data_IF_698374272009
#
_entry.id   IF_698374272009
#
_cell.length_a   1.000
_cell.length_b   1.000
_cell.length_c   1.000
_cell.angle_alpha   90.00
_cell.angle_beta   90.00
_cell.angle_gamma   90.00
#
_symmetry.space_group_name_H-M   'P 1'
#
loop_
_entity.id
_entity.type
_entity.pdbx_description
1 polymer ?
#
# COMPACT_ATOMS: atom_id res chain seq x y z
N UNK A 1 -23.85 1.38 -22.83
CA UNK A 1 -23.57 2.52 -22.91
C UNK A 1 -22.56 2.90 -21.28
N UNK A 2 -21.69 3.13 -21.16
CA UNK A 2 -21.22 3.50 -19.93
C UNK A 2 -21.60 4.64 -19.22
N UNK A 3 -21.90 4.11 -18.20
CA UNK A 3 -22.52 5.42 -17.06
C UNK A 3 -21.43 6.36 -16.58
N UNK A 4 -21.75 7.35 -16.68
CA UNK A 4 -21.23 8.27 -15.41
C UNK A 4 -21.31 8.03 -14.27
N UNK A 5 -20.11 7.85 -13.84
CA UNK A 5 -20.71 7.32 -11.76
C UNK A 5 -20.03 8.99 -10.80
N UNK A 6 -19.46 9.52 -11.59
CA UNK A 6 -19.05 11.22 -11.00
C UNK A 6 -17.83 11.56 -11.79
N UNK A 7 -17.70 12.96 -11.78
CA UNK A 7 -16.89 13.60 -12.18
C UNK A 7 -16.18 14.23 -11.12
N UNK A 8 -14.63 14.15 -11.08
CA UNK A 8 -13.84 14.79 -9.78
C UNK A 8 -13.66 15.94 -10.05
N UNK A 9 -12.85 17.00 -8.95
CA UNK A 9 -12.75 17.92 -9.07
C UNK A 9 -11.00 18.34 -10.09
N UNK A 10 -11.11 19.36 -10.58
CA UNK A 10 -9.69 20.01 -11.66
C UNK A 10 -8.51 19.80 -10.06
N UNK A 11 -8.06 19.19 -9.94
CA UNK A 11 -6.71 18.84 -9.43
C UNK A 11 -6.75 18.31 -8.75
N UNK A 12 -7.88 16.76 -8.32
CA UNK A 12 -7.44 15.52 -7.96
C UNK A 12 -6.05 14.49 -8.73
N UNK A 13 -5.82 14.63 -7.13
CA UNK A 13 -4.28 13.79 -7.64
C UNK A 13 -4.12 12.39 -7.42
N UNK A 14 -4.48 11.35 -7.01
CA UNK A 14 -5.08 10.18 -6.55
C UNK A 14 -6.56 10.32 -6.08
N UNK A 15 -6.97 8.94 -5.75
CA UNK A 15 -8.08 8.07 -5.58
C UNK A 15 -8.10 6.93 -5.54
N UNK A 16 -9.14 6.03 -4.11
CA UNK A 16 -9.23 5.05 -3.70
C UNK A 16 -10.41 4.52 -3.15
N UNK A 17 -10.75 3.52 -3.57
CA UNK A 17 -12.29 2.38 -3.38
C UNK A 17 -11.76 2.10 -2.00
N UNK A 18 -13.31 2.20 -1.28
CA UNK A 18 -12.82 1.19 -0.18
C UNK A 18 -13.32 -0.07 -0.70
N UNK A 19 -12.95 -1.08 0.42
CA UNK A 19 -13.28 -2.89 0.46
C UNK A 19 -14.22 -3.15 -0.21
N UNK A 20 -15.65 -2.32 0.04
CA UNK A 20 -17.02 -2.83 -0.77
C UNK A 20 -17.24 -2.51 -1.55
N UNK A 21 -16.25 -0.96 -2.36
CA UNK A 21 -16.30 -0.16 -3.28
C UNK A 21 -17.52 0.56 -3.87
N UNK A 22 -18.09 0.74 -2.36
CA UNK A 22 -19.12 1.75 -2.72
C UNK A 22 -19.14 2.88 -2.07
N UNK A 23 -17.58 3.58 -1.73
CA UNK A 23 -17.10 4.74 -1.35
C UNK A 23 -15.99 5.18 -1.79
N UNK A 24 -15.89 5.97 -2.54
CA UNK A 24 -14.62 6.38 -3.03
C UNK A 24 -13.84 7.57 -2.60
N UNK A 25 -12.82 7.66 -2.07
CA UNK A 25 -12.03 8.46 -1.42
C UNK A 25 -11.05 9.36 -2.80
N UNK A 26 -10.85 10.63 -2.86
CA UNK A 26 -10.67 11.49 -3.73
C UNK A 26 -9.19 12.43 -2.86
N UNK A 27 -7.95 12.68 -3.37
CA UNK A 27 -7.03 13.22 -2.74
C UNK A 27 -6.48 14.44 -3.67
N UNK A 28 -6.33 15.84 -3.13
CA UNK A 28 -6.11 16.61 -4.19
C UNK A 28 -4.68 16.99 -4.11
N UNK A 29 -4.39 18.48 -5.02
CA UNK A 29 -3.00 19.11 -5.22
C UNK A 29 -2.72 19.41 -3.67
N UNK A 30 -3.92 20.22 -3.16
CA UNK A 30 -3.83 21.16 -1.99
C UNK A 30 -4.28 20.86 -1.18
N UNK A 31 -4.10 19.63 -0.56
CA UNK A 31 -4.43 18.84 0.60
C UNK A 31 -5.94 18.43 0.67
N UNK A 32 -6.52 18.61 -0.12
CA UNK A 32 -8.16 17.84 0.31
C UNK A 32 -8.52 16.72 0.13
N UNK A 33 -8.79 16.43 0.97
CA UNK A 33 -9.63 15.19 1.12
C UNK A 33 -10.84 15.00 0.48
N UNK A 34 -12.10 14.41 -0.27
CA UNK A 34 -12.91 14.50 -0.48
C UNK A 34 -13.76 12.84 -0.63
N UNK A 35 -14.69 12.86 0.67
CA UNK A 35 -15.79 11.43 0.16
C UNK A 35 -16.67 11.16 -0.38
N UNK A 36 -16.65 10.42 -0.85
CA UNK A 36 -18.05 9.90 -2.18
C UNK A 36 -18.55 8.81 -2.18
N UNK A 37 -20.07 9.03 -1.09
CA UNK A 37 -21.53 7.42 -1.38
C UNK A 37 -22.08 7.54 -2.06
N UNK A 38 -22.70 6.33 -2.50
CA UNK A 38 -24.22 6.15 -2.77
C UNK A 38 -25.34 6.32 -1.98
N UNK A 39 -25.76 7.09 -1.99
CA UNK A 39 -26.93 7.42 -1.01
C UNK A 39 -28.21 6.71 -1.14
N UNK A 40 -28.65 5.84 -0.67
CA UNK A 40 -30.09 4.90 -0.90
C UNK A 40 -31.14 6.65 -1.06
N UNK A 41 -31.72 6.15 -2.00
CA UNK A 41 -32.27 4.74 -2.34
C UNK A 41 -31.62 4.08 -3.52
N UNK A 42 -31.64 3.11 -4.12
CA UNK A 42 -30.60 2.33 -5.07
C UNK A 42 -30.82 2.96 -6.45
N UNK A 43 -31.64 4.26 -6.79
CA UNK A 43 -32.23 4.56 -7.90
C UNK A 43 -31.57 5.03 -8.67
N UNK A 44 -30.09 5.75 -8.07
CA UNK A 44 -28.97 6.94 -8.64
C UNK A 44 -28.09 5.93 -8.22
N UNK A 45 -27.31 5.24 -9.42
CA UNK A 45 -25.62 4.92 -9.49
C UNK A 45 -24.58 5.99 -9.58
N UNK A 46 -25.20 7.18 -9.18
CA UNK A 46 -24.34 8.73 -8.91
C UNK A 46 -23.57 8.56 -7.57
N UNK A 47 -21.98 8.53 -7.03
CA UNK A 47 -21.17 9.31 -6.03
C UNK A 47 -21.66 10.42 -5.78
N UNK A 48 -21.96 11.13 -4.81
CA UNK A 48 -21.85 11.81 -3.94
C UNK A 48 -21.09 12.44 -2.86
N UNK A 49 -20.79 13.88 -3.01
CA UNK A 49 -19.79 14.09 -1.86
C UNK A 49 -20.02 14.07 -1.01
N UNK A 50 -19.73 13.52 0.63
CA UNK A 50 -20.14 13.32 1.74
C UNK A 50 -19.37 14.23 2.66
N UNK A 51 -17.93 14.24 2.16
CA UNK A 51 -16.98 14.74 3.28
C UNK A 51 -16.24 16.07 2.12
N UNK A 52 -15.83 16.68 2.23
CA UNK A 52 -14.85 17.78 1.62
C UNK A 52 -14.14 18.65 2.96
N UNK A 53 -12.75 18.33 2.79
CA UNK A 53 -12.04 19.25 4.15
C UNK A 53 -10.58 19.65 3.23
N UNK A 54 -9.66 20.05 3.86
CA UNK A 54 -8.22 20.62 3.30
C UNK A 54 -7.62 19.90 4.85
N UNK A 55 -7.18 18.47 4.42
CA UNK A 55 -6.83 17.52 5.61
C UNK A 55 -5.15 17.47 5.64
N UNK A 56 -4.47 17.88 4.73
CA UNK A 56 -2.90 18.13 4.91
C UNK A 56 -2.48 19.32 4.10
N UNK A 57 -1.15 20.19 3.89
CA UNK A 57 -1.01 21.33 3.89
C UNK A 57 -0.40 21.31 2.46
N UNK A 58 -0.06 20.17 1.73
CA UNK A 58 0.61 19.66 0.78
C UNK A 58 -0.16 18.56 -0.56
N UNK A 59 0.11 18.44 -1.44
CA UNK A 59 -0.55 17.59 -2.38
C UNK A 59 -0.66 16.23 -1.62
N UNK A 60 -1.89 15.85 -1.99
CA UNK A 60 -1.97 13.93 -0.90
C UNK A 60 -1.53 13.34 -2.53
N UNK A 61 -0.85 12.49 -2.03
CA UNK A 61 -0.56 11.20 -3.25
C UNK A 61 -0.99 10.43 -3.07
N UNK A 62 -1.08 9.56 -1.80
CA UNK A 62 -2.00 8.31 -2.27
C UNK A 62 -3.08 8.46 -0.77
N UNK A 63 -4.07 7.65 -1.17
CA UNK A 63 -5.35 7.09 0.11
C UNK A 63 -5.48 5.84 -0.20
N UNK A 64 -5.17 5.25 1.47
CA UNK A 64 -5.20 4.10 1.62
C UNK A 64 -6.36 3.57 2.65
N UNK A 65 -7.61 3.20 2.46
CA UNK A 65 -9.21 2.73 3.22
C UNK A 65 -7.86 1.96 4.57
N UNK A 66 -8.65 2.30 5.77
CA UNK A 66 -8.39 1.42 7.04
C UNK A 66 -9.35 -0.04 6.75
N UNK A 67 -9.36 -1.24 6.96
CA UNK A 67 -9.94 -2.26 6.60
C UNK A 67 -11.11 -1.89 8.02
N UNK A 68 -12.14 -2.15 7.21
CA UNK A 68 -13.76 -2.30 7.58
C UNK A 68 -13.89 -2.80 8.94
N UNK A 69 -12.84 -3.50 9.90
CA UNK A 69 -13.09 -4.15 10.95
C UNK A 69 -12.50 -3.22 12.33
N UNK A 70 -11.75 -2.21 11.54
CA UNK A 70 -11.25 -1.49 12.45
C UNK A 70 -11.64 -0.02 12.22
N UNK A 71 -13.44 0.12 11.35
CA UNK A 71 -14.25 1.01 11.20
C UNK A 71 -13.82 1.80 9.92
N UNK A 72 -14.59 3.18 9.65
CA UNK A 72 -14.27 3.79 8.58
C UNK A 72 -13.50 5.14 8.68
N UNK A 73 -12.41 4.45 8.44
CA UNK A 73 -11.05 5.47 8.06
C UNK A 73 -10.56 5.20 6.64
N UNK A 74 -9.20 5.98 7.20
CA UNK A 74 -8.56 6.37 5.75
C UNK A 74 -7.33 7.05 6.18
N UNK A 75 -6.04 6.70 5.17
CA UNK A 75 -4.74 7.13 5.67
C UNK A 75 -4.57 7.85 4.81
N UNK A 76 -4.05 9.46 4.32
CA UNK A 76 -3.74 10.52 3.36
C UNK A 76 -2.05 10.24 3.24
N UNK A 77 -1.26 10.08 2.03
CA UNK A 77 -0.02 10.43 2.64
C UNK A 77 0.21 11.70 1.53
N UNK A 78 0.61 12.85 2.17
CA UNK A 78 1.27 13.94 1.40
C UNK A 78 2.87 13.82 0.79
N UNK A 79 2.69 14.65 -0.32
CA UNK A 79 4.30 14.49 -1.19
C UNK A 79 5.20 14.95 -0.68
N UNK A 80 5.40 15.67 1.13
CA UNK A 80 6.23 15.50 1.98
C UNK A 80 6.44 14.71 3.00
N UNK A 81 5.58 13.45 2.90
CA UNK A 81 5.94 12.26 3.24
C UNK A 81 4.85 12.24 4.77
N UNK A 82 4.49 12.80 4.80
CA UNK A 82 3.24 13.18 6.21
C UNK A 82 2.40 12.60 5.76
N UNK A 83 1.91 11.03 7.05
CA UNK A 83 0.89 10.20 6.67
C UNK A 83 -0.12 11.30 7.72
N UNK A 84 -1.44 10.98 7.43
CA UNK A 84 -2.49 11.47 8.28
C UNK A 84 -3.66 10.84 8.36
N UNK A 85 -4.19 10.19 9.47
CA UNK A 85 -5.29 9.22 9.66
C UNK A 85 -6.67 9.48 10.27
N UNK A 86 -7.39 9.16 9.66
CA UNK A 86 -9.01 10.34 9.57
C UNK A 86 -9.63 8.84 9.70
N UNK A 87 -10.86 9.50 10.55
CA UNK A 87 -11.52 8.50 10.74
C UNK A 87 -13.09 9.16 10.99
N UNK A 88 -14.07 8.02 9.87
CA UNK A 88 -15.18 8.54 9.81
C UNK A 88 -16.47 8.57 11.60
N UNK A 89 -16.41 9.70 12.65
CA UNK A 89 -17.39 9.32 13.73
C UNK A 89 -18.39 10.42 13.47
N UNK A 90 -19.71 9.51 13.90
CA UNK A 90 -21.27 10.22 14.60
C UNK A 90 -21.17 10.53 15.66
N UNK A 91 -21.44 12.06 16.37
CA UNK A 91 -21.31 12.45 17.57
C UNK A 91 -23.16 12.75 17.86
N UNK A 92 -23.16 12.12 18.48
CA UNK A 92 -25.19 11.96 19.21
C UNK A 92 -26.23 13.04 18.87
N UNK A 93 -25.69 14.02 17.51
CA UNK A 93 -26.95 14.61 17.01
C UNK A 93 -26.59 15.35 15.62
N UNK A 94 -25.22 15.11 15.01
CA UNK A 94 -24.62 15.72 13.78
C UNK A 94 -24.55 15.10 13.19
N UNK A 95 -24.06 15.63 11.51
CA UNK A 95 -23.68 14.92 10.04
C UNK A 95 -22.59 14.16 10.08
N UNK A 96 -21.86 13.21 9.62
CA UNK A 96 -21.16 12.24 9.97
C UNK A 96 -20.06 13.62 9.59
N UNK A 97 -18.37 13.44 10.11
CA UNK A 97 -17.75 14.02 10.52
C UNK A 97 -16.24 13.09 10.36
N UNK A 98 -15.59 13.30 9.72
CA UNK A 98 -14.42 12.75 9.27
C UNK A 98 -13.10 13.70 10.12
N UNK A 99 -12.31 13.09 11.30
CA UNK A 99 -11.55 13.63 12.19
C UNK A 99 -10.08 12.94 11.90
N UNK A 100 -8.96 13.45 12.24
CA UNK A 100 -7.81 13.13 12.82
C UNK A 100 -7.43 12.24 13.77
N UNK A 101 -7.10 11.45 14.30
CA UNK A 101 -6.73 10.57 15.38
C UNK A 101 -5.58 10.50 15.07
N UNK A 102 -4.47 10.23 14.02
CA UNK A 102 -3.00 10.00 13.96
C UNK A 102 -2.11 10.75 13.09
N UNK A 103 -1.07 11.28 13.12
CA UNK A 103 -0.18 11.37 12.10
C UNK A 103 1.69 10.91 12.28
N UNK A 104 1.78 10.66 11.35
CA UNK A 104 3.60 10.13 11.06
C UNK A 104 4.03 10.64 9.91
N UNK A 105 5.50 10.60 9.98
CA UNK A 105 5.90 11.52 9.31
C UNK A 105 6.93 12.26 9.64
N UNK A 106 8.34 12.76 9.71
CA UNK A 106 8.93 13.91 10.31
C UNK A 106 9.94 14.29 8.77
N UNK A 107 10.44 15.69 9.52
CA UNK A 107 11.25 16.36 8.10
C UNK A 107 12.51 15.63 7.72
N UNK A 108 13.14 14.52 8.44
CA UNK A 108 14.27 14.07 8.29
C UNK A 108 13.92 13.12 7.23
N UNK A 109 13.08 12.16 7.14
CA UNK A 109 12.74 11.00 6.21
C UNK A 109 11.39 10.95 5.78
N UNK A 110 11.20 11.26 4.41
CA UNK A 110 9.72 10.99 4.22
C UNK A 110 8.67 9.50 3.98
N UNK A 111 7.84 9.71 4.34
CA UNK A 111 7.41 8.08 3.96
C UNK A 111 6.45 8.25 2.28
N UNK A 112 7.06 7.36 1.46
CA UNK A 112 6.79 7.18 0.07
C UNK A 112 5.71 6.42 -0.13
N UNK A 113 5.81 5.60 0.35
CA UNK A 113 4.53 4.67 0.43
C UNK A 113 3.85 3.91 1.66
N UNK A 114 2.65 3.71 1.92
CA UNK A 114 2.09 2.87 3.33
C UNK A 114 1.08 2.01 2.69
N UNK A 115 0.82 0.79 3.65
CA UNK A 115 -0.36 -0.03 3.30
C UNK A 115 -0.52 -0.56 4.67
N UNK A 116 -2.04 -1.11 4.39
CA UNK A 116 -2.58 -1.60 5.80
C UNK A 116 -2.68 -3.33 5.58
N UNK A 117 -2.64 -3.88 6.70
CA UNK A 117 -2.61 -5.33 6.57
C UNK A 117 -3.13 -6.08 8.03
N UNK A 118 -3.92 -7.09 8.04
CA UNK A 118 -4.42 -7.81 9.17
C UNK A 118 -3.74 -8.67 9.35
N UNK A 119 -3.33 -8.52 10.70
CA UNK A 119 -2.45 -10.19 11.28
C UNK A 119 -4.11 -10.78 12.02
N UNK A 120 -3.41 -11.92 12.79
CA UNK A 120 -4.47 -12.87 13.49
C UNK A 120 -4.68 -11.97 14.12
N UNK A 121 -3.93 -10.93 15.20
CA UNK A 121 -4.17 -10.29 16.66
C UNK A 121 -4.17 -8.61 16.36
N UNK A 122 -3.97 -8.33 15.14
CA UNK A 122 -4.15 -6.67 15.41
C UNK A 122 -3.76 -6.05 13.74
N UNK A 123 -3.95 -5.04 13.96
CA UNK A 123 -3.36 -4.33 12.06
C UNK A 123 -2.18 -4.13 12.37
N UNK A 124 -1.50 -3.85 11.16
CA UNK A 124 -0.57 -3.44 10.76
C UNK A 124 -0.57 -2.10 9.76
N UNK A 125 0.53 -1.32 9.86
CA UNK A 125 0.36 -0.47 8.72
C UNK A 125 2.26 -0.88 8.48
N UNK A 126 2.42 -1.02 7.34
CA UNK A 126 3.72 -0.94 6.83
C UNK A 126 4.08 0.78 6.02
N UNK A 127 5.27 1.02 5.87
CA UNK A 127 5.57 2.47 5.65
C UNK A 127 7.15 2.36 5.36
N UNK A 128 7.06 2.48 4.05
CA UNK A 128 8.31 2.63 3.56
C UNK A 128 9.17 3.90 3.35
N UNK A 129 10.39 3.80 3.59
CA UNK A 129 10.79 5.63 3.72
C UNK A 129 12.12 5.80 2.94
N UNK A 130 12.39 7.39 2.40
CA UNK A 130 13.07 8.37 1.84
C UNK A 130 14.50 7.82 2.77
N UNK A 131 15.09 6.96 3.22
CA UNK A 131 16.39 6.69 4.34
C UNK A 131 16.07 5.13 3.41
N UNK A 132 15.63 4.58 2.74
CA UNK A 132 15.29 3.08 2.39
C UNK A 132 15.13 2.28 3.99
N UNK A 133 14.66 2.83 5.05
CA UNK A 133 13.93 2.10 5.49
C UNK A 133 12.43 1.38 5.57
N UNK A 134 12.27 0.26 5.96
CA UNK A 134 11.11 0.27 6.09
C UNK A 134 10.48 0.17 7.37
N UNK A 135 8.97 0.74 8.17
CA UNK A 135 8.63 0.70 9.32
C UNK A 135 7.35 -0.11 9.61
N UNK A 136 7.03 -1.31 10.49
CA UNK A 136 6.12 -1.56 10.35
C UNK A 136 5.41 -1.05 11.99
N UNK A 137 4.39 -0.42 11.74
CA UNK A 137 3.51 -0.08 12.98
C UNK A 137 2.43 -1.11 13.33
N UNK A 138 2.49 -1.14 14.28
CA UNK A 138 1.22 -1.98 14.92
C UNK A 138 -0.47 -1.33 15.48
N UNK A 139 -1.41 -1.71 15.39
CA UNK A 139 -2.35 -1.14 16.42
C UNK A 139 -2.90 -2.76 17.26
N UNK A 140 -3.14 -3.14 18.36
CA UNK A 140 -3.47 -4.45 18.63
C UNK A 140 -4.87 -3.93 19.11
N UNK A 141 -5.09 -3.16 19.40
CA UNK A 141 -7.00 -2.54 20.31
C UNK A 141 -7.65 -1.79 19.09
N UNK A 142 -8.73 -2.41 18.45
CA UNK A 142 -9.35 -1.59 17.22
C UNK A 142 -9.76 -0.57 17.62
N UNK A 143 -10.62 -0.86 19.37
CA UNK A 143 -11.25 -0.05 19.85
C UNK A 143 -10.16 1.58 19.73
N UNK A 144 -8.85 1.74 20.00
CA UNK A 144 -7.91 2.58 20.21
C UNK A 144 -7.16 2.98 19.14
N UNK A 145 -7.78 3.69 18.33
CA UNK A 145 -7.18 3.76 16.74
C UNK A 145 -5.82 4.87 17.26
N UNK A 146 -5.72 5.73 18.28
CA UNK A 146 -4.91 6.49 18.04
C UNK A 146 -3.42 5.96 18.93
N UNK A 147 -3.50 4.42 19.34
CA UNK A 147 -2.64 3.86 20.06
C UNK A 147 -1.70 3.04 19.19
N UNK A 148 -1.35 3.62 18.14
CA UNK A 148 -0.35 2.86 17.07
C UNK A 148 1.18 2.92 17.85
N UNK A 149 2.12 1.80 17.79
CA UNK A 149 3.46 1.32 18.60
C UNK A 149 4.26 0.92 17.12
N UNK A 150 5.50 1.50 16.95
CA UNK A 150 6.32 1.15 15.87
C UNK A 150 6.60 -0.79 16.77
N UNK A 151 6.13 -1.42 15.41
CA UNK A 151 6.43 -2.99 15.91
C UNK A 151 7.86 -3.51 15.60
N UNK A 152 8.24 -2.70 14.43
CA UNK A 152 9.75 -3.13 13.41
C UNK A 152 10.02 -2.27 12.44
N UNK A 153 11.83 -1.92 12.79
CA UNK A 153 12.52 -1.04 11.52
C UNK A 153 13.86 -1.74 11.34
N UNK A 154 13.28 -1.75 9.66
CA UNK A 154 14.53 -2.55 9.01
C UNK A 154 14.97 -2.32 7.68
N UNK A 155 16.31 -1.78 7.28
CA UNK A 155 17.18 -1.48 5.93
C UNK A 155 16.44 -2.46 4.60
N UNK A 156 16.14 -1.73 3.58
CA UNK A 156 16.30 -2.59 2.16
C UNK A 156 17.34 -3.19 2.13
N UNK A 157 18.73 -3.36 2.42
CA UNK A 157 19.80 -3.56 1.94
C UNK A 157 20.42 -5.08 3.04
N UNK A 158 20.81 -6.10 2.88
CA UNK A 158 21.28 -6.70 3.11
C UNK A 158 22.86 -6.71 3.13
N UNK A 159 23.65 -6.60 4.45
CA UNK A 159 24.88 -6.84 4.61
C UNK A 159 26.13 -6.90 2.79
N UNK A 160 26.37 -5.15 2.83
CA UNK A 160 27.74 -4.98 2.25
C UNK A 160 27.89 -3.69 1.90
N UNK A 161 27.35 -2.37 2.29
CA UNK A 161 27.10 -1.02 2.05
C UNK A 161 27.29 -0.18 3.04
N UNK A 162 27.68 -0.23 3.99
CA UNK A 162 28.36 0.91 5.19
C UNK A 162 29.31 1.77 4.42
N UNK A 163 29.77 2.26 3.06
CA UNK A 163 30.35 2.68 2.63
C UNK A 163 30.22 3.96 1.81
N UNK A 164 28.38 3.76 1.36
CA UNK A 164 28.55 4.50 0.32
C UNK A 164 27.01 5.83 0.81
N UNK A 165 27.27 7.04 1.57
CA UNK A 165 26.94 7.88 1.63
C UNK A 165 25.50 8.06 2.07
N UNK A 166 24.57 8.71 2.53
CA UNK A 166 22.98 8.80 2.84
C UNK A 166 22.31 8.34 1.64
N UNK A 167 21.85 7.14 1.92
CA UNK A 167 20.81 6.52 0.93
C UNK A 167 19.67 7.28 0.60
N UNK A 168 19.00 8.17 -0.68
CA UNK A 168 18.12 8.13 -0.66
C UNK A 168 17.31 7.57 -1.66
N UNK A 169 16.31 7.28 -1.18
CA UNK A 169 14.76 6.66 -2.05
C UNK A 169 14.25 7.60 -2.74
N UNK A 170 13.73 7.17 -4.29
CA UNK A 170 12.59 8.60 -4.91
C UNK A 170 11.37 8.59 -4.37
N UNK A 171 11.16 6.69 -4.45
CA UNK A 171 9.86 6.21 -4.63
C UNK A 171 10.28 5.00 -4.44
N UNK A 172 8.66 4.35 -3.85
CA UNK A 172 8.27 2.80 -2.92
C UNK A 172 7.17 2.43 -3.29
N UNK A 173 7.08 1.15 -3.49
CA UNK A 173 5.76 0.91 -3.46
C UNK A 173 5.58 -0.75 -2.49
N UNK A 174 4.36 -0.72 -2.10
CA UNK A 174 4.09 -1.82 -1.02
C UNK A 174 3.13 -2.36 -1.28
N UNK A 175 2.42 -4.10 -1.32
CA UNK A 175 1.92 -4.52 -1.53
C UNK A 175 1.51 -5.54 -0.41
N UNK A 176 0.25 -5.76 0.75
CA UNK A 176 0.22 -6.56 1.45
C UNK A 176 -0.91 -7.60 1.11
N UNK A 177 0.33 -9.09 1.59
CA UNK A 177 -0.82 -10.46 1.20
C UNK A 177 -1.91 -10.47 1.45
N UNK A 178 -3.34 -10.54 0.68
CA UNK A 178 -4.40 -10.52 1.11
C UNK A 178 -5.01 -11.62 2.11
N UNK A 179 -4.29 -12.99 1.84
CA UNK A 179 -4.77 -13.84 2.32
C UNK A 179 -4.97 -13.91 4.02
N UNK A 180 -6.50 -14.16 3.92
CA UNK A 180 -7.10 -14.13 5.13
C UNK A 180 -7.48 -15.44 5.91
N UNK A 181 -6.70 -15.90 6.49
CA UNK A 181 -7.33 -17.11 7.31
C UNK A 181 -5.70 -18.21 6.39
N UNK A 182 -5.43 -19.04 7.66
CA UNK A 182 -4.55 -20.30 7.32
C UNK A 182 -3.49 -20.30 8.25
N UNK A 183 -2.62 -21.22 8.52
CA UNK A 183 -1.14 -20.99 9.37
C UNK A 183 -0.35 -20.31 8.88
N UNK A 184 -0.22 -19.72 7.84
CA UNK A 184 0.72 -18.73 6.82
C UNK A 184 0.68 -17.62 8.10
N UNK A 185 2.01 -17.32 8.13
CA UNK A 185 2.58 -16.05 8.50
C UNK A 185 2.43 -14.61 7.57
N UNK A 186 1.51 -13.89 8.28
CA UNK A 186 1.57 -12.06 7.78
C UNK A 186 3.17 -11.90 6.71
N UNK A 187 2.75 -11.61 5.57
CA UNK A 187 3.99 -11.66 4.62
C UNK A 187 3.30 -10.02 3.65
N UNK A 188 4.18 -9.06 3.51
CA UNK A 188 4.27 -7.92 2.41
C UNK A 188 5.04 -7.76 1.66
N UNK A 189 4.69 -7.15 0.43
CA UNK A 189 6.32 -7.16 -0.74
C UNK A 189 6.52 -5.44 -0.57
N UNK A 190 7.94 -5.36 -0.65
CA UNK A 190 8.39 -4.01 -0.39
C UNK A 190 9.13 -3.77 -2.42
N UNK A 191 9.24 -2.80 -2.79
CA UNK A 191 10.13 -2.57 -3.59
C UNK A 191 10.26 -0.92 -3.80
N UNK A 192 12.11 -0.36 -3.42
CA UNK A 192 12.09 1.19 -3.99
C UNK A 192 12.57 1.05 -5.41
N UNK A 193 12.67 2.60 -5.29
CA UNK A 193 13.58 3.05 -6.14
C UNK A 193 13.96 4.28 -5.97
N UNK A 194 15.45 4.24 -5.71
CA UNK A 194 16.57 5.04 -5.56
C UNK A 194 17.65 5.30 -6.40
N UNK A 195 18.46 6.60 -6.32
CA UNK A 195 19.40 6.83 -7.09
C UNK A 195 20.95 5.91 -6.55
N UNK A 196 20.65 4.76 -5.69
CA UNK A 196 21.95 3.90 -5.15
C UNK A 196 21.00 2.18 -5.99
N UNK A 197 21.61 1.66 -6.62
CA UNK A 197 21.17 0.56 -7.31
C UNK A 197 20.73 -0.45 -6.58
N UNK A 198 21.90 -0.79 -5.55
CA UNK A 198 21.58 -1.69 -4.36
C UNK A 198 20.47 -1.58 -3.51
N UNK A 199 19.60 -0.39 -3.74
CA UNK A 199 18.15 -0.12 -2.76
C UNK A 199 17.22 -0.39 -3.83
N UNK A 200 17.17 -0.98 -4.95
CA UNK A 200 16.28 -0.89 -6.21
C UNK A 200 15.98 -2.70 -6.30
N UNK A 201 15.77 -3.25 -5.44
CA UNK A 201 15.21 -4.68 -5.30
C UNK A 201 13.94 -4.34 -4.71
N UNK A 202 12.95 -5.30 -5.07
CA UNK A 202 11.43 -5.96 -4.84
C UNK A 202 12.15 -6.95 -3.74
N UNK A 203 11.26 -6.97 -2.34
CA UNK A 203 11.38 -8.15 -1.45
C UNK A 203 10.00 -8.77 -0.86
N UNK A 204 10.03 -9.54 -0.77
CA UNK A 204 8.81 -10.53 -0.09
C UNK A 204 9.37 -10.54 1.90
N UNK A 205 8.82 -10.06 2.57
CA UNK A 205 9.19 -9.67 3.52
C UNK A 205 7.91 -10.92 4.01
N UNK A 206 8.32 -11.98 5.36
CA UNK A 206 7.42 -12.49 6.00
C UNK A 206 8.29 -12.16 7.64
N UNK A 207 6.76 -12.11 8.62
CA UNK A 207 6.85 -12.43 9.79
C UNK A 207 6.89 -13.12 10.81
N UNK A 208 8.13 -14.14 11.17
CA UNK A 208 8.62 -14.68 11.89
C UNK A 208 8.00 -14.57 13.22
N UNK A 209 7.41 -15.97 13.36
CA UNK A 209 6.85 -15.50 14.60
C UNK A 209 7.41 -16.60 15.44
N UNK A 210 8.74 -17.21 15.65
CA UNK A 210 9.27 -17.83 16.62
C UNK A 210 10.23 -16.13 17.28
N UNK A 211 10.54 -15.55 16.10
CA UNK A 211 11.14 -14.66 16.82
C UNK A 211 10.99 -13.34 16.75
N UNK A 212 9.48 -13.25 16.36
CA UNK A 212 9.09 -11.93 16.28
C UNK A 212 9.31 -10.92 15.70
N UNK A 213 10.23 -10.69 14.15
CA UNK A 213 10.78 -10.22 13.51
C UNK A 213 10.46 -10.50 12.08
N UNK A 214 10.13 -9.53 11.39
CA UNK A 214 10.06 -9.27 9.71
C UNK A 214 11.52 -10.20 9.39
N UNK A 215 11.46 -10.19 8.28
CA UNK A 215 12.54 -11.20 7.51
C UNK A 215 12.56 -11.20 5.99
N UNK A 216 13.46 -10.79 5.38
CA UNK A 216 13.10 -11.01 3.74
C UNK A 216 13.05 -12.46 3.61
N UNK A 217 12.28 -12.93 2.70
CA UNK A 217 12.49 -14.58 2.70
C UNK A 217 12.49 -14.74 0.76
N UNK A 218 12.37 -13.32 0.30
CA UNK A 218 12.87 -13.51 -1.15
C UNK A 218 12.95 -12.15 -1.73
N UNK A 219 13.97 -12.02 -2.67
CA UNK A 219 14.42 -10.97 -3.69
C UNK A 219 13.88 -11.14 -4.90
N UNK A 220 12.92 -10.49 -5.66
CA UNK A 220 12.18 -10.64 -6.58
C UNK A 220 13.33 -9.77 -7.74
N UNK A 221 14.75 -10.34 -8.37
CA UNK A 221 15.36 -9.55 -9.04
C UNK A 221 15.89 -10.88 -9.62
N UNK A 222 16.25 -11.21 -10.72
CA UNK A 222 17.42 -12.01 -11.73
C UNK A 222 18.67 -10.97 -11.64
N UNK A 223 19.35 -11.92 -11.29
CA UNK A 223 21.03 -11.37 -10.49
C UNK A 223 21.29 -10.30 -12.12
N UNK A 224 21.13 -10.22 -13.37
CA UNK A 224 21.28 -9.58 -14.49
C UNK A 224 20.04 -8.10 -14.16
N UNK A 225 19.28 -7.77 -13.73
CA UNK A 225 18.58 -6.98 -13.55
C UNK A 225 18.44 -5.90 -12.19
N UNK A 226 19.82 -6.43 -11.39
CA UNK A 226 20.03 -6.01 -10.10
C UNK A 226 20.26 -4.76 -10.09
N UNK A 227 19.47 -3.66 -9.70
CA UNK A 227 19.48 -2.40 -9.81
C UNK A 227 18.56 -1.41 -10.56
N UNK A 228 17.98 -2.31 -11.38
CA UNK A 228 16.71 -1.95 -12.43
C UNK A 228 16.10 -0.78 -11.21
N UNK A 229 15.00 0.05 -11.75
CA UNK A 229 14.14 0.84 -11.39
C UNK A 229 13.00 0.25 -11.15
N UNK A 230 12.31 0.40 -10.19
CA UNK A 230 11.29 -0.51 -9.83
C UNK A 230 9.67 0.76 -10.12
N UNK A 231 8.82 1.05 -10.68
CA UNK A 231 7.56 1.94 -10.39
C UNK A 231 6.50 1.15 -9.19
N UNK A 232 5.99 -0.09 -9.45
CA UNK A 232 5.05 -0.80 -8.66
C UNK A 232 5.05 -2.04 -8.44
N UNK A 233 4.57 -2.73 -7.25
CA UNK A 233 4.55 -3.78 -7.01
C UNK A 233 3.53 -4.34 -6.74
N UNK A 234 2.52 -5.15 -6.77
CA UNK A 234 1.21 -5.77 -6.21
C UNK A 234 1.37 -7.52 -6.29
N UNK A 235 0.81 -7.35 -5.21
CA UNK A 235 0.16 -8.69 -4.70
C UNK A 235 -1.21 -9.08 -5.30
N UNK A 236 -1.68 -10.25 -5.92
CA UNK A 236 -2.39 -10.92 -6.66
C UNK A 236 -3.35 -11.45 -5.39
N UNK A 237 -4.66 -10.70 -5.66
CA UNK A 237 -5.56 -11.50 -4.74
C UNK A 237 -5.43 -13.09 -5.08
N UNK A 238 -6.05 -13.78 -3.92
CA UNK A 238 -6.09 -15.24 -4.33
C UNK A 238 -7.05 -15.44 -5.03
N UNK A 239 -6.23 -15.92 -6.32
CA UNK A 239 -7.28 -16.58 -7.47
C UNK A 239 -7.36 -17.95 -7.11
N UNK A 240 -8.56 -18.48 -6.47
CA UNK A 240 -8.47 -19.76 -6.35
C UNK A 240 -7.96 -20.61 -7.11
N UNK A 241 -7.63 -21.78 -6.49
CA UNK A 241 -7.04 -23.19 -7.24
C UNK A 241 -7.77 -23.46 -8.56
N UNK A 242 -7.58 -23.16 -9.51
CA UNK A 242 -7.97 -23.02 -10.93
C UNK A 242 -7.60 -24.38 -11.27
N UNK A 243 -8.58 -25.53 -11.21
CA UNK A 243 -8.13 -26.84 -11.58
C UNK A 243 -7.23 -27.34 -12.31
N UNK A 244 -6.04 -27.95 -11.66
CA UNK A 244 -5.29 -28.36 -12.45
C UNK A 244 -3.90 -27.62 -12.08
N UNK A 245 -3.48 -26.44 -11.02
CA UNK A 245 -2.18 -25.49 -10.64
C UNK A 245 -2.04 -25.89 -9.42
N UNK A 246 -1.56 -26.89 -8.84
CA UNK A 246 -0.85 -27.03 -7.45
C UNK A 246 -0.70 -25.80 -7.19
N UNK A 247 -1.40 -25.34 -5.51
CA UNK A 247 -0.77 -23.83 -4.52
C UNK A 247 -0.04 -23.23 -5.61
N UNK A 248 -0.46 -22.07 -6.20
CA UNK A 248 0.04 -20.84 -6.36
C UNK A 248 0.61 -20.16 -5.06
N UNK A 249 1.43 -20.31 -4.00
CA UNK A 249 1.90 -19.88 -2.55
C UNK A 249 1.82 -18.20 -3.05
N UNK A 250 2.57 -17.71 -4.31
CA UNK A 250 2.81 -16.00 -4.15
C UNK A 250 2.71 -15.70 -5.70
N UNK A 251 1.58 -14.68 -6.34
CA UNK A 251 1.42 -14.17 -7.56
C UNK A 251 1.79 -12.55 -7.64
N UNK A 252 2.98 -12.42 -7.98
CA UNK A 252 3.18 -11.06 -7.81
C UNK A 252 3.53 -10.24 -8.67
N UNK A 253 2.86 -8.92 -9.18
CA UNK A 253 3.43 -8.49 -10.25
C UNK A 253 4.18 -7.04 -9.83
N UNK A 254 5.29 -7.01 -10.97
CA UNK A 254 6.54 -6.33 -10.77
C UNK A 254 6.43 -5.35 -12.07
N UNK A 255 6.41 -4.14 -11.89
CA UNK A 255 6.71 -3.14 -13.04
C UNK A 255 7.78 -2.67 -13.21
N UNK A 256 9.03 -2.90 -13.75
CA UNK A 256 10.47 -2.09 -14.14
C UNK A 256 10.66 -1.10 -15.27
N UNK A 257 10.93 0.11 -15.19
CA UNK A 257 11.29 1.20 -15.55
C UNK A 257 11.52 1.11 -17.01
N UNK A 258 12.16 0.05 -17.43
CA UNK A 258 12.86 -0.06 -19.19
C UNK A 258 11.29 -0.12 -19.86
N UNK A 259 11.67 1.08 -20.57
CA UNK A 259 11.27 1.35 -21.98
C UNK A 259 9.75 0.35 -22.61
N UNK A 260 9.95 -1.02 -22.06
CA UNK A 260 8.97 -2.40 -22.85
C UNK A 260 7.74 -1.99 -21.97
N UNK A 261 6.26 -1.88 -22.52
CA UNK A 261 5.20 -2.22 -21.54
C UNK A 261 4.88 -3.43 -21.01
N UNK A 262 6.43 -4.16 -20.12
CA UNK A 262 6.26 -5.14 -19.74
C UNK A 262 5.80 -5.32 -18.26
N UNK A 263 5.07 -5.60 -18.09
CA UNK A 263 4.54 -6.14 -16.83
C UNK A 263 5.46 -7.43 -16.21
N UNK A 264 6.17 -8.01 -15.20
CA UNK A 264 6.41 -8.99 -15.04
C UNK A 264 5.68 -9.52 -13.66
N UNK A 265 5.07 -11.08 -14.05
CA UNK A 265 4.23 -10.91 -13.11
C UNK A 265 5.32 -12.66 -12.67
N UNK A 266 5.50 -12.74 -11.21
CA UNK A 266 6.56 -13.74 -10.82
C UNK A 266 5.53 -14.37 -9.89
N UNK A 267 5.43 -15.92 -10.35
CA UNK A 267 4.92 -16.65 -9.61
C UNK A 267 6.00 -17.49 -9.01
N UNK A 268 5.64 -17.58 -7.79
CA UNK A 268 6.21 -18.47 -6.65
C UNK A 268 5.57 -19.49 -6.58
N UNK A 269 5.69 -21.01 -6.41
CA UNK A 269 5.32 -21.83 -6.14
C UNK A 269 5.73 -22.87 -4.35
N UNK A 270 5.37 -23.85 -4.33
CA UNK A 270 5.99 -24.48 -3.06
C UNK A 270 7.05 -25.07 -3.38
N UNK A 271 7.57 -25.45 -4.57
CA UNK A 271 8.72 -26.07 -5.42
C UNK A 271 9.68 -25.19 -5.58
N UNK A 272 9.95 -23.85 -5.00
CA UNK A 272 10.97 -23.09 -4.97
C UNK A 272 11.61 -22.59 -6.64
N UNK A 273 10.77 -23.18 -7.36
CA UNK A 273 10.87 -22.60 -8.69
C UNK A 273 10.70 -21.03 -8.93
N UNK A 274 11.54 -20.49 -8.94
CA UNK A 274 11.34 -19.19 -9.51
C UNK A 274 10.42 -19.14 -11.40
N UNK A 275 9.34 -19.45 -11.45
CA UNK A 275 8.98 -19.51 -12.86
C UNK A 275 8.58 -17.75 -12.81
N UNK A 276 9.23 -16.85 -13.55
CA UNK A 276 8.99 -15.94 -14.20
C UNK A 276 8.21 -15.88 -15.53
N UNK A 277 6.95 -15.38 -15.18
CA UNK A 277 6.44 -15.19 -16.46
C UNK A 277 5.97 -13.83 -16.97
N UNK A 278 6.66 -13.58 -17.87
CA UNK A 278 6.25 -12.19 -18.62
C UNK A 278 5.24 -11.93 -19.50
N UNK A 279 4.47 -11.01 -19.38
CA UNK A 279 3.88 -10.76 -20.27
C UNK A 279 3.59 -9.31 -20.53
N UNK A 280 3.70 -9.46 -21.66
CA UNK A 280 3.79 -8.24 -22.42
C UNK A 280 2.43 -7.33 -21.63
N UNK A 281 2.47 -6.24 -21.40
CA UNK A 281 1.19 -5.80 -21.33
C UNK A 281 0.93 -4.75 -22.85
N UNK A 282 0.15 -5.18 -23.55
CA UNK A 282 -0.60 -4.71 -24.80
C UNK A 282 -1.47 -3.29 -24.54
N UNK A 283 -0.87 -2.59 -24.24
CA UNK A 283 -1.91 -1.04 -24.26
C UNK A 283 -2.38 -1.34 -25.43
N UNK A 284 -3.64 -1.51 -25.79
CA UNK A 284 -4.67 -1.04 -26.90
C UNK A 284 -4.70 0.24 -26.71
N UNK A 285 -3.82 1.24 -27.44
CA UNK A 285 -4.26 2.78 -27.63
C UNK A 285 -5.82 2.93 -28.21
#
# INVERSE_FOLDING_TARGET
MAKELLTLDNGTTCTSWNYSGTRLAAGSVDGTLSIFDSRDPPSSSSLHSTFKSRVLEGNIVKIVWIPPEYGDAVACISADGIVSLWEEVAEDSQSLQWKMFKSFGNSSSKVLDAQFGISLTSLKMVAAYSDGNVRVFELSDPLELRNWQLQAEFQNVIESVSSFGKASCLSASISWNPQKGGSQESSFLVGFNSNTSELNSSKVCEFDQAHQRWLPVAELALPEEKGDQLYAVAWAPNIGSLAGIKRVDWLIAVIPYKSTNVGKFVVLGSDLFLSTISLYIVNEM
#
